data_IF_997496381617
#
_entry.id   IF_997496381617
#
_cell.length_a   1.000
_cell.length_b   1.000
_cell.length_c   1.000
_cell.angle_alpha   90.00
_cell.angle_beta   90.00
_cell.angle_gamma   90.00
#
_symmetry.space_group_name_H-M   'P 1'
#
loop_
_entity.id
_entity.type
_entity.pdbx_description
1 polymer ?
#
# COMPACT_ATOMS: atom_id res chain seq x y z
N UNK A 1 9.02 18.48 -2.51
CA UNK A 1 8.96 18.24 -1.23
C UNK A 1 6.92 18.60 -0.72
N UNK A 2 6.35 19.01 -1.34
CA UNK A 2 5.28 19.34 -1.37
C UNK A 2 3.77 18.66 -1.10
N UNK A 3 3.57 17.51 -1.80
CA UNK A 3 2.73 17.07 -1.73
C UNK A 3 2.56 15.40 -1.13
N UNK A 4 4.00 15.28 -1.44
CA UNK A 4 4.18 13.61 -0.42
C UNK A 4 4.16 13.88 1.18
N UNK A 5 4.44 15.00 1.83
CA UNK A 5 4.80 15.16 3.25
C UNK A 5 2.77 15.30 3.87
N UNK A 6 2.29 15.68 3.11
CA UNK A 6 0.56 15.84 2.74
C UNK A 6 0.03 14.67 3.02
N UNK A 7 0.44 13.84 1.89
CA UNK A 7 -0.13 12.28 2.12
C UNK A 7 0.41 11.40 3.04
N UNK A 8 1.46 11.59 3.57
CA UNK A 8 1.82 11.12 4.52
C UNK A 8 1.22 11.32 6.23
N UNK A 9 1.02 12.92 6.85
CA UNK A 9 0.68 13.25 7.28
C UNK A 9 -1.51 12.70 7.18
N UNK A 10 -1.78 12.85 6.16
CA UNK A 10 -3.28 12.37 6.13
C UNK A 10 -3.43 10.89 6.53
N UNK A 11 -2.00 10.13 5.91
CA UNK A 11 -2.19 8.34 6.02
C UNK A 11 -1.80 8.02 7.53
N UNK A 12 -1.10 9.29 8.47
CA UNK A 12 -0.93 9.26 9.64
C UNK A 12 -2.33 9.72 10.55
N UNK A 13 -2.71 10.71 10.59
CA UNK A 13 -3.63 11.38 11.13
C UNK A 13 -5.50 11.40 11.01
N UNK A 14 -5.30 11.26 9.52
CA UNK A 14 -6.56 10.79 9.01
C UNK A 14 -7.46 9.74 9.94
N UNK A 15 -8.90 10.57 10.32
CA UNK A 15 -9.57 8.85 11.41
C UNK A 15 -10.16 7.90 10.17
N UNK A 16 -9.62 6.59 10.53
CA UNK A 16 -10.55 5.42 9.93
C UNK A 16 -11.72 5.15 9.85
N UNK A 17 -12.99 5.74 8.92
CA UNK A 17 -14.20 5.53 9.41
C UNK A 17 -14.97 4.47 8.29
N UNK A 18 -14.11 3.87 7.89
CA UNK A 18 -14.69 2.17 7.72
C UNK A 18 -13.92 1.57 7.59
N UNK A 19 -13.61 0.22 7.22
CA UNK A 19 -13.38 -1.12 7.21
C UNK A 19 -13.79 -2.11 6.33
N UNK A 20 -12.68 -2.82 5.47
CA UNK A 20 -13.31 -3.23 5.11
C UNK A 20 -12.34 -4.95 4.59
N UNK A 21 -12.26 -6.09 4.71
CA UNK A 21 -11.47 -6.83 4.58
C UNK A 21 -11.15 -7.16 3.11
N UNK A 22 -9.65 -7.64 2.43
CA UNK A 22 -9.27 -7.92 1.15
C UNK A 22 -9.57 -9.66 1.34
N UNK A 23 -10.41 -9.84 0.89
CA UNK A 23 -10.50 -11.57 0.54
C UNK A 23 -9.22 -12.34 -0.28
N UNK A 24 -8.77 -13.33 0.25
CA UNK A 24 -8.10 -14.19 -0.41
C UNK A 24 -6.26 -13.75 -0.20
N UNK A 25 -5.81 -12.97 0.71
CA UNK A 25 -4.57 -13.00 1.04
C UNK A 25 -4.17 -14.20 2.18
N UNK A 26 -2.87 -13.90 2.30
CA UNK A 26 -2.50 -15.33 3.62
C UNK A 26 -2.18 -14.61 4.61
N UNK A 27 -2.35 -13.43 4.86
CA UNK A 27 -1.83 -12.58 5.68
C UNK A 27 -3.52 -11.39 5.65
N UNK A 28 -3.73 -11.20 6.74
CA UNK A 28 -5.04 -10.09 6.85
C UNK A 28 -4.90 -8.70 6.69
N UNK A 29 -5.38 -8.68 5.39
CA UNK A 29 -5.11 -7.10 4.54
C UNK A 29 -6.86 -6.47 4.71
N UNK A 30 -6.45 -5.11 5.10
CA UNK A 30 -8.04 -4.09 4.87
C UNK A 30 -8.02 -3.41 3.65
N UNK A 31 -8.75 -2.70 3.22
CA UNK A 31 -9.19 -1.71 2.86
C UNK A 31 -9.70 -1.01 3.72
N UNK A 32 -9.09 0.45 4.06
CA UNK A 32 -9.67 1.32 5.15
C UNK A 32 -9.95 2.30 4.67
N UNK A 33 -11.18 3.19 4.79
CA UNK A 33 -11.65 4.43 4.61
C UNK A 33 -10.74 5.41 5.60
N UNK A 34 -10.07 6.45 5.28
CA UNK A 34 -9.65 7.47 6.15
C UNK A 34 -10.03 9.05 5.58
N UNK A 35 -11.16 9.88 6.31
CA UNK A 35 -11.51 10.86 6.51
C UNK A 35 -10.54 11.94 7.19
N UNK A 36 -10.84 13.23 6.64
CA UNK A 36 -10.55 14.25 7.62
C UNK A 36 -11.05 14.74 8.95
N UNK A 37 -10.32 14.83 9.83
CA UNK A 37 -10.52 14.63 10.97
C UNK A 37 -11.53 16.26 10.98
N UNK A 38 -11.38 17.07 10.35
CA UNK A 38 -12.03 18.08 10.41
C UNK A 38 -13.50 17.97 10.36
N UNK A 39 -13.17 17.94 9.03
CA UNK A 39 -14.38 16.94 7.99
C UNK A 39 -15.23 16.30 8.88
N UNK A 40 -14.61 15.88 9.92
CA UNK A 40 -16.03 15.03 10.24
C UNK A 40 -17.23 15.62 11.62
N UNK A 41 -16.79 17.11 11.87
CA UNK A 41 -17.89 17.88 12.35
C UNK A 41 -18.67 18.39 11.44
N UNK A 42 -18.82 18.31 10.25
CA UNK A 42 -19.51 18.81 9.30
C UNK A 42 -20.75 17.75 9.20
N UNK A 43 -20.54 16.35 8.63
CA UNK A 43 -21.36 15.26 8.50
C UNK A 43 -22.48 14.98 8.72
N UNK A 44 -22.97 16.11 9.92
CA UNK A 44 -24.20 16.07 10.28
C UNK A 44 -25.31 16.36 10.32
N UNK A 45 -24.52 16.96 8.69
CA UNK A 45 -25.00 18.23 8.09
C UNK A 45 -25.80 18.22 6.77
N UNK A 46 -26.38 17.15 6.23
CA UNK A 46 -26.33 17.37 5.15
C UNK A 46 -25.82 16.41 3.94
N UNK A 47 -26.21 15.37 2.95
CA UNK A 47 -25.34 14.75 2.08
C UNK A 47 -24.59 15.36 0.92
N UNK A 48 -23.09 16.15 1.20
CA UNK A 48 -22.52 17.01 0.36
C UNK A 48 -21.38 15.51 -0.11
N UNK A 49 -21.23 16.38 -1.62
CA UNK A 49 -20.00 15.07 -2.16
C UNK A 49 -18.66 15.25 -1.39
N UNK A 50 -18.32 13.89 -0.78
CA UNK A 50 -17.03 13.95 0.09
C UNK A 50 -15.59 14.18 -0.90
N UNK A 51 -15.46 15.04 -1.96
CA UNK A 51 -14.42 15.08 -3.15
C UNK A 51 -13.11 15.92 -1.97
N UNK A 52 -12.50 15.15 -1.86
CA UNK A 52 -10.94 16.30 -0.99
C UNK A 52 -10.82 15.65 0.42
N UNK A 53 -11.95 15.22 1.33
CA UNK A 53 -11.99 14.84 2.99
C UNK A 53 -11.88 13.34 2.85
N UNK A 54 -11.46 12.67 1.83
CA UNK A 54 -11.29 11.14 2.28
C UNK A 54 -10.39 10.55 1.00
N UNK A 55 -9.63 9.70 1.83
CA UNK A 55 -8.38 9.09 1.04
C UNK A 55 -8.61 7.53 0.91
N UNK A 56 -8.01 6.66 0.60
CA UNK A 56 -8.53 4.54 0.61
C UNK A 56 -6.55 4.94 1.02
N UNK A 57 -6.59 3.50 2.00
CA UNK A 57 -5.21 3.32 2.17
C UNK A 57 -5.64 1.78 2.52
N UNK A 58 -4.62 0.66 2.16
CA UNK A 58 -4.28 -0.48 2.74
C UNK A 58 -3.85 -0.72 3.97
N UNK A 59 -4.40 -1.03 4.73
CA UNK A 59 -4.21 -1.31 6.27
C UNK A 59 -4.06 -3.11 6.59
N UNK A 60 -2.40 -3.23 7.38
CA UNK A 60 -1.71 -4.71 7.46
C UNK A 60 -2.05 -4.53 9.06
N UNK A 61 -2.82 -5.35 10.10
CA UNK A 61 -1.88 -4.94 11.29
C UNK A 61 -1.14 -6.18 11.47
N UNK A 62 -0.12 -6.18 12.62
CA UNK A 62 0.99 -6.80 13.06
C UNK A 62 0.60 -8.17 13.26
N UNK A 63 -0.88 -7.95 13.97
CA UNK A 63 -2.01 -9.26 14.54
C UNK A 63 -2.01 -9.90 13.56
N UNK A 64 -2.77 -9.36 12.37
CA UNK A 64 -3.07 -10.22 11.10
C UNK A 64 -1.64 -10.91 10.42
N UNK A 65 -0.44 -10.59 10.84
CA UNK A 65 0.65 -11.44 10.54
C UNK A 65 0.63 -13.16 10.95
N UNK A 66 0.53 -13.67 9.62
CA UNK A 66 1.19 -15.19 9.41
C UNK A 66 2.65 -15.23 9.67
N UNK A 67 3.25 -16.01 10.15
CA UNK A 67 4.63 -16.05 10.35
C UNK A 67 5.07 -17.02 9.51
N UNK A 68 6.57 -16.63 8.96
CA UNK A 68 7.24 -16.79 7.79
C UNK A 68 8.06 -17.24 8.41
N UNK A 69 9.04 -18.55 7.62
CA UNK A 69 9.78 -19.14 8.19
C UNK A 69 11.62 -18.51 8.47
N UNK A 70 11.59 -17.25 7.68
CA UNK A 70 12.65 -16.82 7.46
C UNK A 70 12.76 -15.52 7.92
N UNK A 71 11.87 -15.11 8.92
CA UNK A 71 11.67 -14.15 9.39
C UNK A 71 10.71 -13.85 10.72
N UNK A 72 11.63 -12.65 11.41
CA UNK A 72 11.20 -12.78 12.71
C UNK A 72 9.58 -12.07 13.07
N UNK A 73 8.76 -13.27 13.91
CA UNK A 73 7.24 -13.02 14.10
C UNK A 73 6.82 -11.33 14.27
N UNK A 74 5.75 -11.03 14.13
CA UNK A 74 5.34 -9.96 13.78
C UNK A 74 6.37 -8.31 13.57
N UNK A 75 6.90 -8.93 12.32
CA UNK A 75 7.71 -7.37 12.06
C UNK A 75 7.49 -7.09 10.23
N UNK A 76 6.12 -7.90 9.79
CA UNK A 76 6.21 -7.99 8.26
C UNK A 76 5.47 -6.76 8.22
N UNK A 77 4.56 -5.84 8.93
CA UNK A 77 4.38 -4.93 8.51
C UNK A 77 5.43 -3.35 8.71
N UNK A 78 6.67 -3.44 9.50
CA UNK A 78 7.53 -3.00 9.86
C UNK A 78 8.29 -3.04 8.62
N UNK A 79 8.39 -4.12 7.76
CA UNK A 79 9.06 -4.20 6.21
C UNK A 79 8.35 -3.37 4.92
N UNK A 80 6.67 -3.49 5.05
CA UNK A 80 6.43 -2.44 4.72
C UNK A 80 6.89 -0.73 4.29
N UNK A 81 6.58 -0.27 5.89
CA UNK A 81 7.68 0.68 5.83
C UNK A 81 8.81 0.68 5.14
N UNK A 82 9.86 -0.16 5.89
CA UNK A 82 11.50 -0.38 5.34
C UNK A 82 11.36 -0.41 3.65
N UNK A 83 10.75 -0.83 3.26
CA UNK A 83 10.48 -0.86 1.65
C UNK A 83 10.00 0.21 0.79
N UNK A 84 8.96 1.03 1.35
CA UNK A 84 8.61 2.39 1.24
C UNK A 84 9.48 3.22 1.20
N UNK A 85 10.85 3.46 2.60
CA UNK A 85 11.32 4.25 2.88
C UNK A 85 12.84 4.08 1.74
N UNK A 86 13.09 2.78 1.64
CA UNK A 86 14.25 2.58 0.65
C UNK A 86 13.64 2.86 -0.43
N UNK A 87 12.62 2.59 -1.32
CA UNK A 87 12.45 3.30 -2.70
C UNK A 87 12.29 4.77 -2.61
N UNK A 88 11.84 5.28 -1.53
CA UNK A 88 11.50 6.86 -1.62
C UNK A 88 13.31 7.27 -1.76
N UNK A 89 14.53 6.84 -0.80
CA UNK A 89 15.39 7.33 -1.04
C UNK A 89 16.13 6.87 -2.42
N UNK A 90 15.88 6.03 -2.80
CA UNK A 90 16.61 5.43 -4.60
C UNK A 90 15.74 5.88 -5.51
N UNK A 91 14.59 6.76 -5.35
CA UNK A 91 13.59 7.17 -6.15
C UNK A 91 12.83 5.94 -7.34
N UNK A 92 12.91 4.64 -6.51
CA UNK A 92 12.77 3.48 -7.66
C UNK A 92 12.43 2.41 -6.69
N UNK A 93 11.68 1.18 -7.04
CA UNK A 93 10.45 1.60 -7.64
C UNK A 93 9.68 2.44 -6.94
N UNK A 94 8.56 2.93 -7.56
CA UNK A 94 7.54 3.77 -7.29
C UNK A 94 6.53 3.21 -5.94
N UNK A 95 6.91 2.83 -4.43
CA UNK A 95 6.44 2.17 -4.15
C UNK A 95 5.31 3.51 -3.13
N UNK A 96 4.04 3.21 -2.85
CA UNK A 96 2.91 3.84 -2.65
C UNK A 96 3.46 4.40 -0.67
N UNK A 97 3.25 5.48 -0.99
CA UNK A 97 3.42 6.20 0.41
C UNK A 97 2.81 5.64 1.50
N UNK A 98 3.85 4.94 3.16
CA UNK A 98 3.31 4.10 3.94
C UNK A 98 4.07 4.57 5.03
N UNK A 99 3.37 4.72 5.94
CA UNK A 99 3.58 4.97 7.63
C UNK A 99 3.31 3.88 8.78
N UNK A 100 3.42 3.67 9.62
CA UNK A 100 3.29 2.71 10.94
C UNK A 100 2.45 3.62 12.11
N UNK A 101 1.22 2.92 12.14
CA UNK A 101 0.23 3.77 12.94
C UNK A 101 -0.94 2.95 13.69
N UNK A 102 -1.34 3.14 14.99
CA UNK A 102 -2.56 2.34 15.48
C UNK A 102 -3.76 2.22 14.42
N UNK A 103 -4.10 1.43 14.41
CA UNK A 103 -5.36 1.13 13.64
C UNK A 103 -6.52 0.13 14.46
N UNK A 104 -7.53 -0.39 14.30
CA UNK A 104 -8.73 -1.19 15.08
C UNK A 104 -8.24 -2.59 15.49
N UNK A 105 -7.04 -2.74 14.63
CA UNK A 105 -6.74 -4.50 14.70
C UNK A 105 -5.75 -4.15 15.51
N UNK A 106 -4.67 -3.05 16.28
CA UNK A 106 -3.63 -2.94 17.03
C UNK A 106 -2.66 -1.71 15.89
N UNK A 107 -1.38 -2.11 16.32
CA UNK A 107 -0.39 -1.74 15.06
C UNK A 107 -0.29 -2.23 13.64
N UNK A 108 0.01 -1.28 12.83
CA UNK A 108 0.00 -1.95 11.37
C UNK A 108 0.75 -0.59 10.65
N UNK A 109 1.17 -1.14 9.19
CA UNK A 109 1.46 -0.54 8.33
C UNK A 109 0.29 -0.55 7.34
N UNK A 110 -0.29 1.27 7.46
CA UNK A 110 -0.99 2.02 6.68
C UNK A 110 -0.27 2.83 5.06
N UNK A 111 -0.73 2.27 3.81
CA UNK A 111 -0.26 2.59 2.67
C UNK A 111 -1.17 3.27 2.10
N UNK A 112 -0.91 4.19 0.92
CA UNK A 112 -1.99 5.00 0.27
C UNK A 112 -2.53 3.81 -0.72
N UNK A 113 -3.78 3.45 -0.68
CA UNK A 113 -4.36 2.72 -1.75
C UNK A 113 -4.15 3.44 -3.14
N UNK A 114 -3.68 2.48 -4.18
CA UNK A 114 -3.66 3.23 -5.52
C UNK A 114 -5.02 1.98 -6.25
N UNK A 115 -5.52 2.81 -6.91
CA UNK A 115 -6.57 2.08 -8.03
C UNK A 115 -6.33 1.62 -9.31
N UNK A 116 -5.70 0.32 -9.31
CA UNK A 116 -5.46 0.21 -10.72
C UNK A 116 -6.44 0.31 -11.74
N UNK A 117 -7.02 0.28 -11.70
CA UNK A 117 -8.41 0.22 -12.87
C UNK A 117 -8.36 1.72 -13.25
N UNK A 118 -8.23 3.00 -13.23
CA UNK A 118 -7.95 4.01 -13.45
C UNK A 118 -6.81 4.53 -13.68
N UNK A 119 -5.73 3.50 -13.83
CA UNK A 119 -4.35 3.64 -14.52
C UNK A 119 -4.24 2.16 -15.79
N UNK A 120 -5.59 2.00 -16.13
CA UNK A 120 -5.59 0.79 -17.78
C UNK A 120 -5.71 1.84 -18.82
N UNK A 121 -5.08 2.36 -19.12
CA UNK A 121 -4.67 3.01 -20.68
C UNK A 121 -4.98 1.51 -21.65
N UNK A 122 -4.06 0.43 -20.92
CA UNK A 122 -3.66 -0.90 -21.44
C UNK A 122 -3.72 -1.87 -20.71
N UNK A 123 -4.46 -3.11 -21.80
CA UNK A 123 -4.86 -4.11 -21.56
C UNK A 123 -3.75 -5.21 -21.00
N UNK A 124 -2.59 -4.78 -20.93
CA UNK A 124 -1.22 -5.62 -20.54
C UNK A 124 -1.33 -5.91 -18.98
N UNK A 125 -1.11 -7.15 -19.00
CA UNK A 125 -0.53 -7.55 -17.37
C UNK A 125 0.20 -8.47 -17.10
N UNK A 126 0.52 -8.57 -16.30
CA UNK A 126 2.10 -9.42 -15.25
C UNK A 126 2.91 -10.28 -16.80
N UNK A 127 1.81 -11.32 -17.35
CA UNK A 127 2.38 -12.01 -18.40
C UNK A 127 2.51 -11.57 -19.71
N UNK A 128 1.88 -10.57 -19.83
CA UNK A 128 2.54 -10.02 -21.00
C UNK A 128 3.62 -8.56 -20.97
N UNK A 129 3.46 -8.38 -19.81
CA UNK A 129 4.74 -7.36 -19.64
C UNK A 129 6.18 -8.23 -19.43
N UNK A 130 5.67 -9.01 -18.80
CA UNK A 130 7.11 -10.71 -18.66
C UNK A 130 7.98 -10.41 -19.90
N UNK A 131 6.99 -10.87 -21.34
CA UNK A 131 7.59 -11.10 -22.07
C UNK A 131 8.21 -9.76 -22.78
N UNK A 132 7.81 -8.52 -22.80
CA UNK A 132 7.72 -7.71 -23.67
C UNK A 132 9.03 -6.65 -22.94
N UNK A 133 8.62 -6.66 -22.00
CA UNK A 133 9.87 -5.93 -20.52
C UNK A 133 10.73 -6.29 -19.74
N UNK A 134 11.29 -7.62 -20.09
CA UNK A 134 11.92 -8.69 -18.95
C UNK A 134 13.18 -7.82 -18.16
N UNK A 135 13.78 -6.60 -18.62
CA UNK A 135 14.68 -5.69 -17.91
C UNK A 135 13.83 -4.83 -16.85
N UNK A 136 12.29 -4.74 -16.70
CA UNK A 136 11.87 -3.93 -15.67
C UNK A 136 11.95 -4.59 -14.66
N UNK A 137 12.12 -5.70 -14.53
CA UNK A 137 11.67 -7.08 -13.76
C UNK A 137 13.41 -7.71 -13.02
N UNK A 138 14.06 -7.52 -13.81
CA UNK A 138 15.33 -6.97 -13.21
C UNK A 138 15.59 -6.03 -12.23
N UNK A 139 15.60 -4.39 -12.58
CA UNK A 139 15.28 -3.68 -11.21
C UNK A 139 14.58 -4.23 -10.55
N UNK A 140 13.59 -4.71 -10.65
CA UNK A 140 12.19 -5.02 -9.50
C UNK A 140 13.08 -6.47 -8.87
N UNK A 141 13.58 -7.05 -9.45
CA UNK A 141 14.27 -7.79 -8.51
C UNK A 141 15.28 -7.68 -7.32
N UNK A 142 16.30 -6.99 -8.58
CA UNK A 142 17.30 -6.34 -7.48
C UNK A 142 17.02 -5.77 -6.42
N UNK A 143 15.93 -4.57 -6.54
CA UNK A 143 14.56 -3.86 -5.56
C UNK A 143 14.46 -5.12 -4.06
N UNK A 144 13.97 -6.17 -4.78
CA UNK A 144 13.44 -7.32 -3.41
C UNK A 144 15.01 -7.90 -2.96
N UNK A 145 16.14 -7.88 -3.91
CA UNK A 145 17.47 -8.59 -2.73
C UNK A 145 17.52 -7.49 -1.69
N UNK A 146 16.98 -5.95 -2.25
CA UNK A 146 17.90 -5.03 -0.96
C UNK A 146 16.83 -4.92 0.02
N UNK A 147 15.83 -5.12 -0.29
CA UNK A 147 15.17 -4.94 0.93
C UNK A 147 14.47 -6.47 1.42
N UNK A 148 14.96 -7.82 1.03
CA UNK A 148 14.91 -9.03 1.40
C UNK A 148 13.75 -9.43 1.20
N UNK A 149 13.01 -8.88 -0.22
CA UNK A 149 11.71 -9.59 0.03
C UNK A 149 11.68 -10.87 -0.78
N UNK A 150 11.29 -11.84 -0.56
CA UNK A 150 11.43 -13.28 -0.87
C UNK A 150 10.04 -13.70 -1.46
N UNK A 151 8.64 -12.58 -1.32
CA UNK A 151 7.39 -13.37 -1.72
C UNK A 151 6.69 -12.19 -2.33
N UNK A 152 7.10 -11.91 -3.60
CA UNK A 152 6.53 -10.86 -4.30
C UNK A 152 5.51 -11.94 -5.51
N UNK A 153 4.26 -11.23 -4.64
CA UNK A 153 3.31 -11.87 -6.17
C UNK A 153 3.32 -11.06 -7.37
N UNK A 154 2.91 -11.61 -8.37
CA UNK A 154 2.01 -11.40 -9.21
C UNK A 154 0.67 -10.83 -9.33
N UNK A 155 0.59 -9.51 -9.36
CA UNK A 155 -0.24 -9.01 -8.90
C UNK A 155 -0.86 -7.42 -9.97
N UNK A 156 -1.47 -7.54 -11.15
CA UNK A 156 -1.71 -6.58 -11.60
C UNK A 156 -0.73 -5.28 -12.02
N UNK A 157 -0.02 -6.16 -12.79
CA UNK A 157 1.42 -5.05 -13.16
C UNK A 157 0.93 -3.89 -14.34
N UNK A 158 1.03 -2.87 -13.88
CA UNK A 158 0.62 -2.00 -15.87
C UNK A 158 2.16 -1.14 -15.54
N UNK A 159 2.41 -0.86 -16.81
CA UNK A 159 4.17 -0.09 -17.19
C UNK A 159 4.51 0.57 -16.05
N UNK A 160 3.55 1.15 -15.48
CA UNK A 160 3.90 2.81 -14.32
C UNK A 160 3.75 2.27 -12.88
N UNK A 161 3.29 1.31 -12.56
CA UNK A 161 2.60 0.92 -11.52
C UNK A 161 3.14 -1.04 -10.89
N UNK A 162 3.90 -1.21 -11.38
CA UNK A 162 4.55 -2.63 -10.80
C UNK A 162 5.11 -3.14 -9.58
N UNK A 163 4.84 -1.71 -8.26
CA UNK A 163 4.91 -1.43 -7.37
C UNK A 163 3.65 -0.62 -6.42
N UNK A 164 2.94 -0.37 -7.67
CA UNK A 164 1.36 0.80 -6.76
C UNK A 164 0.58 -0.51 -6.73
N UNK A 165 0.34 -1.35 -6.92
CA UNK A 165 -0.68 -2.45 -6.36
C UNK A 165 0.22 -2.76 -5.22
N UNK A 166 -0.40 -2.49 -4.14
CA UNK A 166 -0.02 -2.48 -2.99
C UNK A 166 0.32 -4.22 -1.92
N UNK A 167 0.65 -4.73 -3.04
CA UNK A 167 1.13 -5.68 -2.61
C UNK A 167 2.23 -6.30 -2.85
N UNK A 168 3.74 -5.70 -2.19
CA UNK A 168 4.42 -5.60 -1.71
C UNK A 168 3.97 -6.76 -0.65
N UNK A 169 3.46 -7.64 -0.67
CA UNK A 169 2.92 -8.96 -0.05
C UNK A 169 4.87 -10.00 0.76
N UNK A 170 5.18 -9.74 1.73
CA UNK A 170 6.01 -10.48 2.50
C UNK A 170 5.07 -11.40 3.10
N UNK A 171 4.37 -12.49 1.92
CA UNK A 171 3.60 -13.63 2.63
C UNK A 171 4.27 -14.79 2.40
#
# INVERSE_FOLDING_TARGET
>A
MGNEGILLERLSQWTISGIGLHPGGSNYVFVVRLIDPEATQELQSSRVEMKGHQIFAIYKPQSGERPLRDFARGTLHLREKAAYLVSRELGWPRIPPTVIRAGPHGEGSVQLFIDAEKSQANSENYFSLREKRLEDFADIAMFDILVHNADRKAVHASSHLMAACGLLIMD
#
